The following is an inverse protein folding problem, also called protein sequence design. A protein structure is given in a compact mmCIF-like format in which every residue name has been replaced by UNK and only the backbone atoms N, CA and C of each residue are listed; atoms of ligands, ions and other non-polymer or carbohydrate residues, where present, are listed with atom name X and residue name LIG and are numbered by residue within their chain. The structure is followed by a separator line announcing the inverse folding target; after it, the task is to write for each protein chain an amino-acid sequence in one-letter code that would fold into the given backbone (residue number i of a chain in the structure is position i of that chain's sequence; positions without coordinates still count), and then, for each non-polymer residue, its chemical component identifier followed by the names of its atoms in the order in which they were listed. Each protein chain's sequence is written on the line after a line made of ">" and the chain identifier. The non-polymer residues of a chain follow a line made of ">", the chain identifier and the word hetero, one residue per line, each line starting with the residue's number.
data_IF_675498535166
#
_entry.id   IF_675498535166
#
_cell.length_a   1.000
_cell.length_b   1.000
_cell.length_c   1.000
_cell.angle_alpha   90.00
_cell.angle_beta   90.00
_cell.angle_gamma   90.00
#
_symmetry.space_group_name_H-M   'P 1'
#
loop_
_entity.id
_entity.type
_entity.pdbx_description
1 polymer ?
#
# COMPACT_ATOMS: atom_id res chain seq x y z
N UNK A 1 -6.95 2.88 -6.74
CA UNK A 1 -6.96 3.81 -7.72
C UNK A 1 -6.99 3.18 -9.61
N UNK A 2 -7.20 3.86 -10.02
CA UNK A 2 -7.28 3.83 -11.56
C UNK A 2 -5.57 3.59 -12.03
N UNK A 3 -5.58 3.31 -13.36
CA UNK A 3 -4.06 2.92 -13.84
C UNK A 3 -3.18 4.22 -14.18
N UNK A 4 -4.00 5.31 -14.41
CA UNK A 4 -3.22 6.43 -14.86
C UNK A 4 -3.08 7.24 -13.96
N UNK A 5 -3.84 7.06 -12.65
CA UNK A 5 -3.79 7.53 -11.29
C UNK A 5 -2.57 7.14 -10.64
N UNK A 6 -2.79 5.62 -10.86
CA UNK A 6 -1.27 4.88 -10.05
C UNK A 6 0.20 5.22 -10.94
N UNK A 7 0.00 5.55 -12.52
CA UNK A 7 1.23 5.69 -12.98
C UNK A 7 1.71 7.31 -12.73
N UNK A 8 0.92 8.15 -12.58
CA UNK A 8 0.71 9.68 -11.58
C UNK A 8 1.45 9.60 -10.41
N UNK A 9 1.37 8.70 -9.64
CA UNK A 9 1.42 8.20 -8.20
C UNK A 9 3.10 8.26 -8.36
N UNK A 10 3.36 7.06 -9.15
CA UNK A 10 4.75 6.42 -9.27
C UNK A 10 5.72 7.41 -9.91
N UNK A 11 4.83 8.71 -10.52
CA UNK A 11 6.18 9.37 -11.00
C UNK A 11 6.41 10.48 -9.81
N UNK A 12 5.02 10.71 -9.04
CA UNK A 12 5.53 11.71 -7.97
C UNK A 12 6.41 10.99 -6.70
N UNK A 13 6.19 9.79 -6.71
CA UNK A 13 7.02 8.97 -5.34
C UNK A 13 8.28 9.24 -6.01
N UNK A 14 8.58 8.64 -7.41
CA UNK A 14 10.00 8.33 -8.11
C UNK A 14 10.82 9.83 -7.61
N UNK A 15 10.00 11.07 -7.78
CA UNK A 15 10.59 12.11 -7.83
C UNK A 15 10.73 12.69 -6.17
N UNK A 16 10.34 12.24 -5.49
CA UNK A 16 10.55 12.59 -3.73
C UNK A 16 11.72 11.30 -3.28
N UNK A 17 12.34 10.77 -4.21
CA UNK A 17 13.11 9.78 -4.13
C UNK A 17 12.83 8.29 -3.14
N UNK A 18 11.28 8.02 -3.88
CA UNK A 18 11.36 6.81 -3.33
C UNK A 18 11.33 5.47 -3.61
N UNK A 19 11.85 4.44 -2.99
CA UNK A 19 12.15 3.43 -3.47
C UNK A 19 10.58 2.45 -4.12
N UNK A 20 10.09 3.20 -5.76
CA UNK A 20 9.32 2.80 -6.82
C UNK A 20 10.10 2.78 -7.80
N UNK A 21 9.19 1.36 -8.80
CA UNK A 21 9.56 1.29 -9.93
C UNK A 21 9.55 2.71 -10.58
N UNK A 22 10.62 3.25 -11.96
CA UNK A 22 10.56 4.37 -12.92
C UNK A 22 9.09 3.99 -13.69
N UNK A 23 8.32 5.02 -13.52
CA UNK A 23 7.02 4.49 -15.06
C UNK A 23 7.79 5.67 -15.79
N UNK A 24 7.47 4.72 -17.04
CA UNK A 24 8.44 5.12 -18.52
C UNK A 24 7.67 5.54 -19.71
N UNK A 25 6.32 4.95 -19.76
CA UNK A 25 5.45 5.36 -20.81
C UNK A 25 4.03 4.77 -20.10
N UNK A 26 2.71 5.40 -20.59
CA UNK A 26 1.00 5.27 -20.51
C UNK A 26 1.01 5.30 -21.47
N UNK A 27 0.24 4.07 -21.82
CA UNK A 27 -0.72 3.80 -22.75
C UNK A 27 -2.02 3.88 -22.53
N UNK A 28 -2.71 5.04 -22.85
CA UNK A 28 -4.75 5.07 -22.45
C UNK A 28 -5.10 4.75 -23.16
N UNK A 29 -4.96 4.93 -24.39
CA UNK A 29 -6.09 4.45 -25.56
C UNK A 29 -6.22 2.92 -25.79
N UNK A 30 -5.00 2.12 -25.30
CA UNK A 30 -5.11 0.53 -25.44
C UNK A 30 -4.69 0.11 -26.66
N UNK A 31 -4.00 1.05 -27.10
CA UNK A 31 -3.59 0.24 -28.84
C UNK A 31 -2.32 -0.91 -28.74
N UNK A 32 -1.32 -1.00 -27.48
CA UNK A 32 -0.66 -1.93 -27.62
C UNK A 32 -1.17 -3.15 -26.84
N UNK A 33 -2.18 -2.96 -26.20
CA UNK A 33 -2.49 -4.44 -25.06
C UNK A 33 -3.78 -4.56 -25.67
N UNK A 34 -4.61 -3.73 -26.00
CA UNK A 34 -6.13 -3.52 -25.78
C UNK A 34 -7.07 -3.07 -24.99
N UNK A 35 -6.11 -2.42 -23.78
CA UNK A 35 -6.44 -2.07 -22.85
C UNK A 35 -5.60 -1.01 -22.07
N UNK A 36 -6.22 0.10 -21.67
CA UNK A 36 -4.90 0.99 -20.76
C UNK A 36 -4.35 0.60 -19.82
N UNK A 37 -3.01 0.65 -20.57
CA UNK A 37 -1.97 0.07 -20.03
C UNK A 37 -0.28 1.05 -19.24
N UNK A 38 0.34 0.55 -18.88
CA UNK A 38 1.63 1.62 -18.36
C UNK A 38 2.48 0.54 -18.52
N UNK A 39 3.99 1.45 -18.64
CA UNK A 39 5.27 0.94 -18.89
C UNK A 39 6.23 0.77 -17.49
N UNK A 40 6.36 0.21 -16.51
CA UNK A 40 7.76 1.13 -15.72
C UNK A 40 9.14 0.20 -15.62
N UNK A 41 10.21 0.42 -15.41
CA UNK A 41 11.54 0.06 -15.76
C UNK A 41 11.02 -1.45 -14.66
N UNK A 42 11.65 -2.65 -14.65
CA UNK A 42 12.10 -3.36 -14.03
C UNK A 42 12.58 -3.05 -13.15
N UNK A 43 12.36 -3.33 -11.20
CA UNK A 43 12.86 -3.45 -10.35
C UNK A 43 13.74 -4.40 -9.92
N UNK A 44 15.20 -4.67 -9.59
CA UNK A 44 15.64 -5.70 -8.86
C UNK A 44 15.54 -6.40 -7.80
N UNK A 45 14.96 -7.48 -7.92
CA UNK A 45 14.69 -7.74 -6.35
C UNK A 45 13.53 -8.87 -6.44
N UNK A 46 13.56 -9.71 -5.35
CA UNK A 46 12.23 -10.80 -5.24
C UNK A 46 11.45 -10.38 -3.96
N UNK A 47 10.09 -11.04 -4.51
CA UNK A 47 9.11 -10.57 -2.99
C UNK A 47 9.08 -12.01 -2.45
N UNK A 48 9.59 -12.90 -2.79
CA UNK A 48 9.26 -14.34 -1.89
C UNK A 48 10.37 -14.28 -0.87
N UNK A 49 11.04 -12.99 -0.85
CA UNK A 49 11.96 -13.10 0.19
C UNK A 49 11.76 -13.19 1.53
N UNK A 50 10.78 -12.73 2.40
CA UNK A 50 10.40 -12.50 3.67
C UNK A 50 9.63 -13.79 3.86
N UNK A 51 10.45 -14.48 4.91
CA UNK A 51 9.80 -15.58 5.58
C UNK A 51 10.00 -16.77 5.75
N UNK A 52 10.43 -17.14 4.15
CA UNK A 52 10.77 -18.76 3.99
C UNK A 52 12.75 -18.55 3.68
N UNK A 53 13.38 -17.31 3.76
CA UNK A 53 14.98 -17.70 3.50
C UNK A 53 15.66 -17.48 4.94
N UNK A 54 15.85 -18.80 5.52
CA UNK A 54 17.00 -19.27 6.92
C UNK A 54 18.28 -18.16 6.61
N UNK A 55 18.24 -17.59 5.20
CA UNK A 55 19.66 -17.05 5.35
C UNK A 55 19.77 -15.47 6.13
N UNK A 56 18.94 -15.24 6.35
CA UNK A 56 18.60 -13.71 6.91
C UNK A 56 19.33 -14.07 7.95
N UNK A 57 20.74 -14.11 8.83
CA UNK A 57 20.80 -12.96 9.93
C UNK A 57 20.11 -11.99 11.05
N UNK A 58 19.88 -12.54 12.21
CA UNK A 58 19.56 -11.06 12.93
C UNK A 58 19.54 -9.83 12.65
N UNK A 59 20.82 -9.36 12.41
CA UNK A 59 21.74 -8.10 12.18
C UNK A 59 20.92 -7.76 10.52
N UNK A 60 20.98 -8.57 9.41
CA UNK A 60 20.21 -8.45 8.35
C UNK A 60 18.80 -7.89 8.50
N UNK A 61 18.04 -8.94 9.49
CA UNK A 61 16.78 -9.07 9.78
C UNK A 61 16.36 -7.33 10.28
N UNK A 62 17.05 -7.30 11.37
CA UNK A 62 16.98 -5.92 11.84
C UNK A 62 17.24 -5.03 10.60
N UNK A 63 17.79 -4.88 9.94
CA UNK A 63 18.44 -3.71 9.13
C UNK A 63 17.33 -3.95 7.79
N UNK A 64 16.70 -4.76 7.23
CA UNK A 64 15.80 -5.11 6.50
C UNK A 64 14.36 -4.44 7.15
N UNK A 65 13.91 -4.43 8.17
CA UNK A 65 13.20 -3.85 9.02
C UNK A 65 12.98 -2.60 9.12
N UNK A 66 14.74 -1.78 9.50
CA UNK A 66 14.28 -0.95 9.48
C UNK A 66 14.43 0.21 8.20
N UNK A 67 14.70 -0.68 7.11
CA UNK A 67 14.60 0.11 5.65
C UNK A 67 13.23 -0.05 5.26
N UNK A 68 12.43 -0.86 5.82
CA UNK A 68 10.92 -1.27 5.11
C UNK A 68 10.34 0.18 6.35
N UNK A 69 10.50 0.20 7.15
CA UNK A 69 9.59 1.51 8.58
C UNK A 69 10.41 2.51 8.10
N UNK A 70 11.27 3.07 7.65
CA UNK A 70 11.92 4.04 7.32
C UNK A 70 11.24 4.53 6.16
N UNK A 71 10.71 3.58 4.61
CA UNK A 71 9.90 3.98 3.78
C UNK A 71 8.78 4.16 3.77
N UNK A 72 8.02 3.20 4.86
CA UNK A 72 6.69 3.30 5.27
C UNK A 72 6.34 4.93 5.96
N UNK A 73 7.39 5.54 7.22
CA UNK A 73 7.64 6.08 7.71
C UNK A 73 7.50 7.92 6.87
N UNK A 74 8.53 7.70 5.91
CA UNK A 74 8.58 8.42 4.88
C UNK A 74 6.92 8.80 4.09
N UNK A 75 6.92 8.06 3.50
CA UNK A 75 4.93 8.11 2.96
C UNK A 75 4.43 8.54 4.08
N UNK A 76 4.08 8.42 5.39
CA UNK A 76 2.98 8.45 5.68
C UNK A 76 3.54 10.46 6.31
N UNK A 77 4.25 11.00 6.22
CA UNK A 77 4.92 12.01 6.65
C UNK A 77 4.89 12.64 5.10
N UNK A 78 4.73 12.44 3.84
CA UNK A 78 5.07 13.02 2.54
C UNK A 78 3.86 14.09 2.44
N UNK A 79 4.15 15.13 2.41
CA UNK A 79 3.48 16.33 1.81
C UNK A 79 2.55 16.15 0.24
N UNK A 80 1.30 15.89 0.12
CA UNK A 80 1.25 15.93 -1.22
C UNK A 80 0.32 17.39 -1.36
N UNK A 81 0.50 17.64 -3.05
CA UNK A 81 0.34 18.68 -3.31
C UNK A 81 -1.26 18.81 -3.71
N UNK A 82 -2.03 20.24 -3.49
CA UNK A 82 -3.72 19.81 -3.51
C UNK A 82 -3.98 20.14 -4.63
N UNK A 83 -3.16 20.12 -6.00
CA UNK A 83 -3.15 19.35 -7.23
C UNK A 83 -3.18 17.85 -7.91
N UNK A 84 -2.56 17.31 -7.05
CA UNK A 84 -2.38 16.06 -6.32
C UNK A 84 -3.74 14.88 -5.58
N UNK A 85 -3.73 15.72 -4.90
CA UNK A 85 -4.65 15.30 -3.93
C UNK A 85 -6.18 14.85 -4.49
N UNK A 86 -6.86 15.63 -5.87
CA UNK A 86 -7.51 15.19 -6.82
C UNK A 86 -7.36 13.84 -7.43
N UNK A 87 -6.42 13.01 -7.82
CA UNK A 87 -5.56 11.54 -8.03
C UNK A 87 -5.82 11.18 -7.07
N UNK A 88 -6.20 11.09 -5.91
CA UNK A 88 -6.55 10.31 -4.74
C UNK A 88 -8.26 10.27 -4.33
N UNK A 89 -8.85 8.95 -4.32
CA UNK A 89 -10.32 9.27 -4.09
C UNK A 89 -9.71 9.61 -2.39
N UNK A 90 -10.38 10.67 -1.72
CA UNK A 90 -10.67 10.85 -0.29
C UNK A 90 -11.21 9.42 -0.38
N UNK A 91 -11.20 9.05 0.39
CA UNK A 91 -11.69 7.47 0.73
C UNK A 91 -12.49 8.47 2.19
N UNK A 92 -13.65 8.89 1.52
CA UNK A 92 -14.42 10.35 1.90
C UNK A 92 -14.71 9.59 3.18
N UNK A 93 -15.29 10.61 4.46
CA UNK A 93 -16.31 10.36 5.11
C UNK A 93 -16.58 9.28 5.71
N UNK A 94 -16.68 7.87 5.16
CA UNK A 94 -17.37 6.74 5.18
C UNK A 94 -16.14 5.85 5.77
N UNK A 95 -16.08 5.76 7.17
CA UNK A 95 -14.54 5.11 7.63
C UNK A 95 -14.54 3.83 7.09
N UNK A 96 -13.37 2.88 7.26
CA UNK A 96 -12.79 1.75 7.15
C UNK A 96 -14.08 0.66 7.10
N UNK A 97 -14.59 0.64 8.61
CA UNK A 97 -15.16 0.04 9.41
C UNK A 97 -16.69 -0.12 9.04
N UNK A 98 -16.91 0.98 8.24
CA UNK A 98 -18.47 1.26 7.80
C UNK A 98 -18.61 0.76 6.53
N UNK A 99 -17.49 0.98 5.63
CA UNK A 99 -17.14 -0.02 4.52
C UNK A 99 -17.14 -1.65 4.34
N UNK A 100 -16.55 -1.97 5.49
CA UNK A 100 -16.53 -3.13 6.00
C UNK A 100 -18.01 -3.90 6.27
N UNK A 101 -18.92 -3.41 7.10
CA UNK A 101 -20.25 -3.37 7.51
C UNK A 101 -20.82 -3.80 5.98
N UNK A 102 -20.53 -2.61 4.83
CA UNK A 102 -21.43 -3.02 3.96
C UNK A 102 -21.23 -3.60 2.69
N UNK A 103 -19.56 -4.18 2.84
CA UNK A 103 -19.61 -5.48 2.24
C UNK A 103 -19.61 -6.75 2.99
N UNK A 104 -20.09 -7.01 3.97
CA UNK A 104 -20.75 -7.69 5.27
C UNK A 104 -22.04 -7.61 4.51
N UNK A 105 -22.44 -7.09 4.29
CA UNK A 105 -24.36 -7.09 4.75
C UNK A 105 -24.33 -7.79 2.74
N UNK A 106 -23.52 -7.34 2.33
CA UNK A 106 -23.93 -8.25 0.74
C UNK A 106 -23.29 -9.39 0.89
N UNK A 107 -22.91 -10.12 2.11
CA UNK A 107 -23.24 -11.54 1.83
C UNK A 107 -24.15 -12.54 1.95
N UNK A 108 -24.24 -13.34 1.36
CA UNK A 108 -25.27 -14.26 1.04
C UNK A 108 -25.64 -15.33 2.85
N UNK A 109 -24.53 -14.72 3.35
CA UNK A 109 -24.37 -15.61 5.18
C UNK A 109 -23.90 -14.90 5.87
N UNK A 110 -24.08 -14.95 7.40
CA UNK A 110 -23.27 -14.45 8.38
C UNK A 110 -22.00 -15.07 8.35
N UNK A 111 -21.19 -13.72 9.17
CA UNK A 111 -19.73 -14.25 9.63
C UNK A 111 -19.77 -13.17 11.04
N UNK A 112 -20.36 -13.99 11.92
CA UNK A 112 -20.42 -13.38 13.51
C UNK A 112 -19.14 -13.08 14.14
N UNK A 113 -18.05 -13.95 13.60
CA UNK A 113 -16.44 -13.24 14.40
C UNK A 113 -15.76 -11.90 13.79
N UNK A 114 -16.11 -11.62 12.20
CA UNK A 114 -15.89 -11.07 11.28
C UNK A 114 -16.91 -9.17 12.06
N UNK A 115 -18.06 -9.77 12.23
CA UNK A 115 -19.13 -8.59 12.60
C UNK A 115 -18.90 -8.63 14.08
N UNK A 116 -18.62 -9.23 14.80
CA UNK A 116 -17.87 -9.04 15.83
C UNK A 116 -16.61 -8.37 15.99
N UNK A 117 -15.73 -8.07 15.65
CA UNK A 117 -14.41 -7.87 15.21
C UNK A 117 -14.54 -6.31 14.85
N UNK A 118 -15.79 -5.79 14.17
CA UNK A 118 -15.88 -4.64 13.43
C UNK A 118 -16.67 -3.75 14.76
N UNK A 119 -17.54 -4.52 15.37
CA UNK A 119 -17.82 -3.80 16.53
C UNK A 119 -16.88 -3.13 17.92
N UNK A 120 -15.98 -4.37 17.91
CA UNK A 120 -15.12 -4.15 18.78
C UNK A 120 -13.97 -2.87 18.47
N UNK A 121 -13.79 -3.15 16.86
CA UNK A 121 -12.76 -1.78 16.27
C UNK A 121 -13.96 -0.47 16.26
N UNK A 122 -14.93 -0.31 15.54
CA UNK A 122 -16.10 0.45 16.29
C UNK A 122 -15.89 1.32 17.39
N UNK A 123 -16.02 0.42 18.54
CA UNK A 123 -15.59 0.61 19.93
C UNK A 123 -14.88 1.79 20.46
N UNK A 124 -13.11 0.69 20.18
CA UNK A 124 -12.13 1.02 20.07
C UNK A 124 -11.56 2.38 18.85
N UNK A 125 -11.95 2.83 18.47
CA UNK A 125 -11.42 3.62 17.52
C UNK A 125 -10.49 4.59 17.75
N UNK A 126 -9.58 4.70 17.19
CA UNK A 126 -8.32 6.06 17.73
C UNK A 126 -8.69 7.16 18.00
N UNK A 127 -8.61 8.28 18.89
CA UNK A 127 -9.17 9.69 18.72
C UNK A 127 -8.85 10.35 17.68
N UNK A 128 -7.12 10.25 17.15
CA UNK A 128 -6.92 11.42 16.66
C UNK A 128 -6.65 10.26 15.31
N UNK A 129 -7.42 10.74 14.20
CA UNK A 129 -7.54 10.52 13.11
C UNK A 129 -6.23 11.14 12.20
N UNK A 130 -5.22 11.00 12.36
CA UNK A 130 -4.01 11.49 10.99
C UNK A 130 -4.58 10.65 9.62
N UNK A 131 -4.53 11.97 8.13
CA UNK A 131 -4.63 11.66 7.17
C UNK A 131 -3.29 11.26 6.45
N UNK A 132 -2.71 10.19 5.80
CA UNK A 132 -1.43 10.09 5.33
C UNK A 132 -1.92 9.70 4.14
N UNK A 133 -1.21 9.38 2.65
CA UNK A 133 -0.87 8.62 1.87
C UNK A 133 -0.59 7.31 2.18
N UNK A 134 -1.18 6.09 2.34
CA UNK A 134 -1.49 5.07 2.28
C UNK A 134 -1.02 3.70 1.11
N UNK A 135 -0.59 2.92 1.34
CA UNK A 135 -0.24 2.07 0.29
C UNK A 135 -1.42 1.38 0.39
N UNK A 136 -2.32 1.15 0.95
CA UNK A 136 -3.04 0.17 0.99
C UNK A 136 -3.36 -1.33 0.80
N UNK A 137 -1.92 -1.99 0.74
CA UNK A 137 -2.07 -3.37 0.66
C UNK A 137 -0.57 -3.50 0.69
N UNK A 138 0.00 -2.56 2.03
CA UNK A 138 1.41 -2.77 2.36
C UNK A 138 2.13 -3.91 3.02
N UNK A 139 2.22 -5.09 2.38
CA UNK A 139 2.42 -6.47 2.69
C UNK A 139 4.12 -6.79 2.30
N UNK A 140 4.73 -8.08 2.80
CA UNK A 140 5.52 -9.33 2.16
C UNK A 140 5.75 -8.81 0.98
N UNK A 141 4.77 -9.19 0.31
CA UNK A 141 4.34 -9.72 -0.81
C UNK A 141 4.59 -8.66 -2.36
N UNK A 142 4.79 -7.40 -2.16
CA UNK A 142 4.85 -6.39 -2.37
C UNK A 142 5.86 -5.45 -1.77
N UNK A 143 6.89 -6.15 -1.49
CA UNK A 143 8.48 -5.57 -0.94
C UNK A 143 9.25 -6.53 -1.76
N UNK A 144 9.97 -6.04 -2.93
CA UNK A 144 11.09 -6.49 -3.12
C UNK A 144 12.37 -5.98 -2.72
N UNK A 145 13.02 -7.25 -2.35
CA UNK A 145 14.53 -7.47 -1.67
C UNK A 145 15.53 -7.82 -3.01
N UNK A 146 16.73 -7.55 -2.53
CA UNK A 146 17.63 -7.74 -3.31
C UNK A 146 19.09 -7.26 -1.95
N UNK A 147 20.03 -8.43 -2.04
CA UNK A 147 20.58 -8.34 -1.81
C UNK A 147 20.56 -8.04 0.17
N UNK A 148 19.96 -8.74 0.84
CA UNK A 148 19.36 -8.05 2.20
C UNK A 148 18.51 -6.46 2.34
N UNK A 149 18.32 -5.94 1.57
CA UNK A 149 17.81 -4.79 1.27
C UNK A 149 16.74 -4.89 0.47
N UNK A 150 16.16 -3.49 0.82
CA UNK A 150 14.36 -3.17 0.53
C UNK A 150 14.91 -2.43 -0.87
N UNK A 151 14.51 -2.67 -2.24
CA UNK A 151 15.09 -2.22 -3.37
C UNK A 151 14.06 -1.56 -4.12
N UNK A 152 12.35 -1.93 -3.51
CA UNK A 152 11.40 -1.66 -4.22
C UNK A 152 10.06 -1.89 -3.59
N UNK A 153 9.00 -0.73 -3.76
CA UNK A 153 8.08 -0.83 -3.51
C UNK A 153 6.62 -0.84 -4.33
N UNK A 154 6.17 -2.17 -4.63
CA UNK A 154 5.59 -2.11 -5.79
C UNK A 154 3.63 -2.38 -5.36
N UNK A 155 2.97 -2.30 -6.75
CA UNK A 155 1.46 -2.81 -6.21
C UNK A 155 0.72 -1.39 -5.27
N UNK A 156 0.40 -0.32 -6.35
CA UNK A 156 0.01 0.62 -5.44
C UNK A 156 -1.57 0.76 -5.94
N UNK A 157 -2.61 -0.19 -6.84
CA UNK A 157 -3.70 0.05 -6.90
C UNK A 157 -4.42 0.63 -5.91
N UNK A 158 -4.04 0.05 -4.43
CA UNK A 158 -5.35 0.58 -3.25
C UNK A 158 -4.68 2.00 -2.91
N UNK A 159 -3.69 2.61 -3.52
CA UNK A 159 -3.17 4.03 -2.39
C UNK A 159 -4.31 4.69 -2.55
N UNK A 160 -4.33 5.40 -1.43
CA UNK A 160 -5.16 6.03 -1.04
C UNK A 160 -4.54 7.09 0.25
N UNK A 161 -5.69 8.26 0.38
CA UNK A 161 -5.42 9.40 1.74
C UNK A 161 -6.38 8.84 2.72
N UNK A 162 -5.68 8.34 3.85
CA UNK A 162 -6.37 7.45 5.23
C UNK A 162 -5.33 6.93 6.15
N UNK A 163 -5.74 6.40 7.09
CA UNK A 163 -4.99 6.13 8.38
C UNK A 163 -3.84 5.41 8.19
N UNK A 164 -2.77 6.11 8.54
CA UNK A 164 -1.55 5.20 8.23
C UNK A 164 -1.31 4.26 9.24
N UNK A 165 -1.70 3.77 10.34
CA UNK A 165 -1.94 2.86 10.61
C UNK A 165 -2.75 1.58 10.27
N UNK A 166 -3.16 1.96 8.99
CA UNK A 166 -4.14 0.96 8.40
C UNK A 166 -2.65 0.00 7.67
N UNK A 167 -1.55 1.22 6.93
CA UNK A 167 -0.47 -0.24 6.27
C UNK A 167 0.02 -1.02 7.64
N UNK A 168 0.31 -0.51 8.48
CA UNK A 168 0.98 -0.74 9.88
C UNK A 168 0.20 -1.97 10.28
N UNK A 169 -1.29 -1.88 10.44
CA UNK A 169 -1.79 -3.01 10.61
C UNK A 169 -2.01 -4.55 9.51
N UNK A 170 -1.73 -4.03 8.63
CA UNK A 170 -1.70 -5.07 7.52
C UNK A 170 -0.26 -5.01 7.34
N UNK A 171 0.64 -4.78 7.23
CA UNK A 171 2.03 -5.42 7.67
C UNK A 171 2.30 -6.31 8.61
N UNK A 172 1.51 -5.91 9.65
CA UNK A 172 1.81 -7.19 11.00
C UNK A 172 0.93 -8.18 10.88
N UNK A 173 0.18 -8.09 9.99
CA UNK A 173 -1.10 -9.42 10.17
C UNK A 173 0.31 -10.67 10.14
N UNK A 174 -0.48 -11.49 10.23
CA UNK A 174 0.14 -13.06 11.05
C UNK A 174 -0.10 -13.81 9.57
N UNK A 175 -0.44 -13.25 8.42
CA UNK A 175 -1.13 -13.92 7.54
C UNK A 175 -0.13 -14.05 6.21
N UNK A 176 1.02 -13.44 6.55
CA UNK A 176 1.99 -12.91 5.29
C UNK A 176 3.31 -13.86 5.81
#
# INVERSE_FOLDING_TARGET
>A
IGIDCEFQLLKFLKSKKFKVPKPIYMDRSGLLTGNPAFMMQKTIGSSKFIGTDSKLNILDRKQLTRDIGHQLGKLHKLKIPSNQLRLFKKTGEQSVIDRLYTQLDLLPYSLPVIEWALRWLEKNRPVKRSQSLCHGDFRNGNLLIHRKRLTGIIDWEFAHIGNPLEDIGWFCARCW
#
